data_IF_995768826175
#
_entry.id   IF_995768826175
#
_cell.length_a   1.000
_cell.length_b   1.000
_cell.length_c   1.000
_cell.angle_alpha   90.00
_cell.angle_beta   90.00
_cell.angle_gamma   90.00
#
_symmetry.space_group_name_H-M   'P 1'
#
loop_
_entity.id
_entity.type
_entity.pdbx_description
1 polymer ?
#
# COMPACT_ATOMS: atom_id res chain seq x y z
N UNK A 1 8.19 18.40 -2.96
CA UNK A 1 7.30 18.01 -4.01
C UNK A 1 7.21 16.55 -4.12
N UNK A 2 6.28 15.90 -4.17
CA UNK A 2 6.00 14.08 -4.10
C UNK A 2 4.73 13.89 -4.98
N UNK A 3 4.39 12.87 -5.84
CA UNK A 3 3.44 12.73 -6.68
C UNK A 3 2.84 11.50 -5.84
N UNK A 4 2.27 12.41 -4.30
CA UNK A 4 1.28 11.03 -4.04
C UNK A 4 0.32 12.26 -3.72
N UNK A 5 -1.39 10.78 -3.29
CA UNK A 5 -2.21 11.76 -2.89
C UNK A 5 -2.85 10.70 -1.49
N UNK A 6 -3.28 11.98 -0.42
CA UNK A 6 -4.00 11.15 0.67
C UNK A 6 -5.60 10.72 -0.09
N UNK A 7 -5.57 9.76 0.61
CA UNK A 7 -7.27 8.91 0.44
C UNK A 7 -7.63 8.57 1.58
N UNK A 8 -8.76 9.50 1.33
CA UNK A 8 -9.82 8.96 2.64
C UNK A 8 -10.91 7.92 2.29
N UNK A 9 -11.32 7.03 2.85
CA UNK A 9 -12.17 6.53 2.77
C UNK A 9 -13.49 6.94 3.10
N UNK A 10 -14.36 6.61 2.12
CA UNK A 10 -16.03 7.67 2.43
C UNK A 10 -16.90 6.70 4.04
N UNK A 11 -16.70 5.61 4.03
CA UNK A 11 -17.19 4.74 4.68
C UNK A 11 -16.32 4.65 5.97
N UNK A 12 -15.19 5.11 6.68
CA UNK A 12 -14.49 5.24 7.47
C UNK A 12 -13.33 5.92 7.37
N UNK A 13 -14.16 7.68 7.60
CA UNK A 13 -13.48 8.88 7.84
C UNK A 13 -12.11 8.53 8.16
N UNK A 14 -11.87 7.63 9.08
CA UNK A 14 -10.66 7.51 9.88
C UNK A 14 -9.43 6.81 9.06
N UNK A 15 -9.79 6.52 8.27
CA UNK A 15 -8.94 5.41 7.26
C UNK A 15 -8.61 6.13 6.23
N UNK A 16 -7.17 6.45 5.95
CA UNK A 16 -6.42 6.85 5.38
C UNK A 16 -5.26 5.61 4.51
N UNK A 17 -5.47 6.16 3.32
CA UNK A 17 -4.32 6.00 2.41
C UNK A 17 -3.12 7.29 1.96
N UNK A 18 -2.21 6.67 1.79
CA UNK A 18 -1.52 7.71 0.63
C UNK A 18 -0.79 6.50 -0.79
N UNK A 19 -1.72 7.22 -1.67
CA UNK A 19 -1.45 6.55 -3.23
C UNK A 19 -0.34 7.01 -3.50
N UNK A 20 0.62 6.82 -3.72
CA UNK A 20 1.68 7.48 -4.80
C UNK A 20 2.23 6.31 -6.02
N UNK A 21 2.84 7.16 -7.09
CA UNK A 21 3.56 6.52 -7.70
C UNK A 21 4.97 5.61 -7.42
N UNK A 22 5.46 4.62 -7.95
CA UNK A 22 6.48 3.76 -7.73
C UNK A 22 7.63 4.87 -7.38
N UNK A 23 8.24 5.28 -6.79
CA UNK A 23 9.44 5.98 -6.74
C UNK A 23 10.51 6.15 -7.67
N UNK A 24 10.76 7.06 -7.93
CA UNK A 24 12.36 7.43 -9.40
C UNK A 24 13.11 7.54 -7.97
N UNK A 25 14.52 7.10 -9.25
CA UNK A 25 15.71 7.07 -8.27
C UNK A 25 16.32 8.38 -7.83
N UNK A 26 15.83 9.42 -7.97
CA UNK A 26 15.65 10.80 -7.64
C UNK A 26 15.08 11.47 -7.17
N UNK A 27 13.94 10.20 -6.95
CA UNK A 27 13.22 10.85 -5.57
C UNK A 27 12.85 9.53 -4.41
N UNK A 28 13.93 8.95 -3.82
CA UNK A 28 13.85 7.84 -3.63
C UNK A 28 13.88 8.44 -1.80
N UNK A 29 14.90 9.55 -1.67
CA UNK A 29 14.93 10.38 -0.11
C UNK A 29 13.68 11.05 -0.19
N UNK A 30 12.84 11.78 -1.20
CA UNK A 30 11.27 12.13 -0.87
C UNK A 30 10.31 11.67 -0.32
N UNK A 31 10.33 9.92 -1.06
CA UNK A 31 9.59 9.01 -0.43
C UNK A 31 9.26 8.58 1.01
N UNK A 32 10.91 8.58 1.20
CA UNK A 32 11.19 8.16 2.17
C UNK A 32 10.94 9.15 3.46
N UNK A 33 11.34 10.54 3.22
CA UNK A 33 11.04 11.71 3.78
C UNK A 33 9.18 11.17 4.08
N UNK A 34 8.64 11.23 3.29
CA UNK A 34 7.06 11.37 2.81
C UNK A 34 6.90 9.84 4.24
N UNK A 35 7.24 8.99 4.42
CA UNK A 35 6.70 7.69 4.98
C UNK A 35 7.28 8.13 6.34
N UNK A 36 7.88 8.90 7.09
CA UNK A 36 8.46 9.31 7.88
C UNK A 36 8.05 9.97 8.11
N UNK A 37 7.63 11.52 7.80
CA UNK A 37 6.43 12.30 8.53
C UNK A 37 5.08 12.34 8.42
N UNK A 38 4.74 11.12 7.69
CA UNK A 38 3.52 10.75 7.95
C UNK A 38 3.39 9.80 8.84
N UNK A 39 4.40 9.65 9.62
CA UNK A 39 4.10 8.04 10.57
C UNK A 39 3.62 7.25 9.87
N UNK A 40 3.98 6.36 8.41
CA UNK A 40 3.81 5.19 8.15
C UNK A 40 4.13 4.13 9.09
N UNK A 41 3.49 2.76 8.99
CA UNK A 41 3.85 1.90 9.38
C UNK A 41 3.91 0.46 8.49
N UNK A 42 3.66 0.60 7.57
CA UNK A 42 3.34 0.38 6.35
C UNK A 42 3.53 0.41 4.79
N UNK A 43 3.97 -0.31 4.05
CA UNK A 43 4.10 0.52 2.47
C UNK A 43 3.64 -1.20 1.94
N UNK A 44 2.93 -0.82 0.95
CA UNK A 44 2.37 -2.02 0.42
C UNK A 44 2.69 -1.58 -1.48
N UNK A 45 3.63 -2.46 -1.95
CA UNK A 45 4.41 -2.17 -3.36
C UNK A 45 3.60 -3.53 -4.11
N UNK A 46 2.65 -2.99 -4.90
CA UNK A 46 2.25 -3.77 -5.87
C UNK A 46 3.06 -4.16 -7.46
N UNK A 47 4.03 -3.61 -7.03
CA UNK A 47 4.80 -3.98 -8.78
C UNK A 47 6.52 -4.02 -8.81
N UNK A 48 7.28 -5.13 -9.40
CA UNK A 48 8.49 -4.92 -9.49
C UNK A 48 9.07 -3.84 -9.65
N UNK A 49 10.25 -3.74 -9.57
CA UNK A 49 11.14 -2.65 -10.21
C UNK A 49 11.14 -2.29 -11.80
N UNK A 50 10.87 -3.96 -12.71
CA UNK A 50 10.92 -3.81 -13.90
C UNK A 50 9.67 -5.08 -14.03
N UNK A 51 9.66 -4.98 -14.86
CA UNK A 51 8.20 -5.53 -16.26
C UNK A 51 9.24 -6.24 -17.04
N UNK A 52 8.72 -6.87 -17.85
CA UNK A 52 9.19 -7.39 -19.30
C UNK A 52 9.76 -6.47 -20.41
N UNK A 53 9.81 -5.44 -20.15
CA UNK A 53 10.23 -4.20 -21.30
C UNK A 53 10.54 -3.12 -20.36
N UNK A 54 10.38 -2.51 -19.20
CA UNK A 54 10.04 -1.30 -18.67
C UNK A 54 10.18 -1.31 -16.94
N UNK A 55 11.38 0.06 -16.95
CA UNK A 55 11.41 0.09 -15.42
C UNK A 55 10.20 0.54 -14.85
N UNK A 56 9.05 -0.07 -13.70
CA UNK A 56 8.21 0.23 -12.92
C UNK A 56 8.23 1.04 -12.07
N UNK A 57 9.15 0.91 -11.62
CA UNK A 57 10.04 1.64 -9.87
C UNK A 57 11.12 1.04 -9.73
N UNK A 58 11.84 2.49 -9.55
CA UNK A 58 13.41 2.40 -8.71
C UNK A 58 13.39 1.51 -6.95
N UNK A 59 14.44 0.45 -7.19
CA UNK A 59 14.87 -0.29 -6.16
C UNK A 59 14.89 1.18 -4.75
N UNK A 60 13.80 1.18 -4.06
CA UNK A 60 14.13 2.03 -2.71
C UNK A 60 14.15 1.69 -1.62
N UNK A 61 14.36 -0.22 -1.30
CA UNK A 61 14.76 -0.78 -0.37
C UNK A 61 15.62 -1.79 -0.57
N UNK A 62 16.58 -1.79 0.47
CA UNK A 62 17.91 -2.66 0.56
C UNK A 62 17.74 -3.87 0.15
N UNK A 63 19.31 -4.09 -0.88
CA UNK A 63 19.56 -5.35 -1.27
C UNK A 63 20.04 -6.33 0.07
N UNK A 64 19.93 -7.93 -0.39
CA UNK A 64 19.94 -8.99 1.01
C UNK A 64 21.54 -8.55 1.40
N UNK A 65 22.33 -7.87 0.63
CA UNK A 65 24.11 -7.70 1.01
C UNK A 65 23.86 -6.22 1.63
N UNK A 66 23.21 -5.58 1.71
CA UNK A 66 23.38 -3.56 1.53
C UNK A 66 22.51 -3.73 3.37
N UNK A 67 21.64 -4.67 3.47
CA UNK A 67 21.68 -4.74 4.89
C UNK A 67 22.61 -4.53 5.94
N UNK A 68 24.34 -5.01 5.78
CA UNK A 68 24.77 -4.86 6.36
C UNK A 68 25.44 -3.64 6.62
N UNK A 69 25.41 -2.55 5.52
CA UNK A 69 26.17 -1.32 5.17
C UNK A 69 25.17 0.30 6.10
N UNK A 70 24.00 -0.64 6.25
CA UNK A 70 23.38 0.62 7.26
C UNK A 70 23.32 0.28 8.61
N UNK A 71 24.04 -0.65 9.38
CA UNK A 71 24.26 -1.18 10.16
C UNK A 71 25.76 -0.73 10.99
N UNK A 72 26.09 0.17 11.46
CA UNK A 72 27.00 -0.15 12.87
C UNK A 72 25.63 0.11 14.36
N UNK A 73 25.91 -0.84 14.36
CA UNK A 73 24.79 -1.22 15.70
C UNK A 73 24.50 -2.33 15.07
N UNK A 74 24.93 -3.37 15.67
CA UNK A 74 23.90 -5.09 15.57
C UNK A 74 22.77 -4.92 16.35
N UNK A 75 21.88 -5.79 15.99
CA UNK A 75 20.92 -6.76 16.76
C UNK A 75 20.33 -7.29 15.86
N UNK A 76 20.73 -9.12 15.87
CA UNK A 76 20.68 -10.32 14.76
C UNK A 76 19.46 -10.66 14.82
N UNK A 77 18.19 -10.31 14.58
CA UNK A 77 17.02 -10.71 14.51
C UNK A 77 16.21 -10.56 13.62
N UNK A 78 16.84 -11.43 12.19
CA UNK A 78 15.74 -11.68 11.57
C UNK A 78 15.01 -10.59 10.01
N UNK A 79 16.09 -10.95 8.87
CA UNK A 79 15.39 -10.84 7.95
C UNK A 79 15.23 -11.91 7.48
N UNK A 80 14.07 -12.60 7.73
CA UNK A 80 13.00 -13.68 7.30
C UNK A 80 12.53 -13.40 5.75
N UNK A 81 12.93 -13.70 4.43
CA UNK A 81 11.88 -13.44 3.49
C UNK A 81 11.31 -14.99 3.59
N UNK A 82 10.32 -15.24 4.08
CA UNK A 82 9.27 -16.10 4.21
C UNK A 82 8.82 -15.71 1.94
N UNK A 83 8.85 -16.95 1.49
CA UNK A 83 8.49 -17.05 -0.12
C UNK A 83 7.41 -16.29 -0.32
N UNK A 84 6.95 -15.31 0.54
CA UNK A 84 5.72 -14.27 0.05
C UNK A 84 6.60 -12.96 -0.16
N UNK A 85 7.96 -12.44 -0.53
CA UNK A 85 8.82 -11.49 -0.82
C UNK A 85 8.71 -9.80 0.32
N UNK A 86 8.32 -10.65 1.72
CA UNK A 86 7.90 -9.45 3.09
C UNK A 86 9.35 -9.00 3.18
N UNK A 87 9.58 -7.50 3.53
CA UNK A 87 10.58 -6.89 4.28
C UNK A 87 10.45 -5.85 5.31
N UNK A 88 10.83 -6.01 6.09
CA UNK A 88 11.23 -5.20 7.55
C UNK A 88 12.32 -4.32 7.22
N UNK A 89 11.79 -2.83 7.06
CA UNK A 89 12.79 -1.95 7.03
C UNK A 89 12.17 -0.54 8.40
N UNK A 90 13.74 -0.88 8.77
CA UNK A 90 14.20 -0.02 9.67
C UNK A 90 14.81 1.51 9.35
N UNK A 91 13.99 2.86 9.58
CA UNK A 91 14.15 4.03 9.30
C UNK A 91 14.75 4.40 9.98
N UNK A 92 16.05 5.64 10.57
CA UNK A 92 16.20 6.24 11.41
C UNK A 92 16.13 8.02 10.99
N UNK A 93 15.70 8.73 12.29
CA UNK A 93 15.96 9.92 11.30
C UNK A 93 16.22 10.73 12.34
N UNK A 94 17.46 11.79 12.23
CA UNK A 94 18.21 12.63 12.87
C UNK A 94 17.51 13.89 13.03
N UNK A 95 16.72 13.86 13.99
CA UNK A 95 16.55 15.69 14.88
C UNK A 95 17.41 16.64 15.05
N UNK A 96 17.48 17.46 14.64
CA UNK A 96 18.45 18.44 15.03
C UNK A 96 19.44 18.84 16.24
N UNK A 97 18.64 17.91 17.68
CA UNK A 97 18.87 17.90 18.95
C UNK A 97 18.66 16.64 18.98
N UNK A 98 19.73 15.32 18.91
CA UNK A 98 20.66 14.72 19.00
C UNK A 98 19.54 13.58 19.71
N UNK A 99 18.48 13.40 19.24
CA UNK A 99 17.68 12.03 19.90
C UNK A 99 17.30 11.40 18.61
N UNK A 100 18.00 10.36 18.23
CA UNK A 100 17.32 9.31 16.88
C UNK A 100 16.47 8.85 17.30
N UNK A 101 15.19 9.50 16.75
CA UNK A 101 13.90 8.47 16.35
C UNK A 101 14.06 7.32 15.46
N UNK A 102 14.24 6.01 16.02
CA UNK A 102 14.01 5.06 15.31
C UNK A 102 13.23 4.69 14.75
N UNK A 103 12.69 4.30 13.22
CA UNK A 103 11.01 4.18 13.01
C UNK A 103 11.02 2.56 12.32
N UNK A 104 10.25 1.88 12.51
CA UNK A 104 10.38 0.41 12.07
C UNK A 104 8.79 0.51 11.14
N UNK A 105 9.48 0.58 9.73
CA UNK A 105 8.18 0.38 8.79
C UNK A 105 8.32 -1.16 7.60
N UNK A 106 7.24 -1.47 7.91
CA UNK A 106 6.87 -2.77 7.09
C UNK A 106 6.74 -2.92 6.04
N UNK A 107 7.47 -3.06 4.94
CA UNK A 107 7.61 -3.27 3.41
C UNK A 107 7.19 -4.33 2.97
N UNK A 108 5.93 -4.35 2.09
CA UNK A 108 5.75 -5.81 1.40
C UNK A 108 5.55 -5.62 -0.30
N UNK A 109 6.18 -6.40 -1.05
CA UNK A 109 6.30 -6.37 -1.86
C UNK A 109 5.13 -7.70 -2.71
N UNK A 110 4.18 -7.43 -3.05
CA UNK A 110 3.47 -8.20 -3.90
C UNK A 110 3.38 -8.79 -5.49
N UNK A 111 4.36 -9.70 -5.32
CA UNK A 111 4.97 -10.13 -6.95
C UNK A 111 3.97 -11.18 -7.57
N UNK A 112 2.70 -11.59 -6.65
CA UNK A 112 1.77 -12.19 -7.37
C UNK A 112 0.48 -11.55 -8.52
N UNK A 113 0.95 -10.28 -8.78
CA UNK A 113 -0.26 -9.54 -9.98
C UNK A 113 0.74 -9.14 -11.03
N UNK A 114 0.24 -9.85 -12.31
CA UNK A 114 1.15 -10.26 -13.58
C UNK A 114 1.01 -9.14 -14.17
N UNK A 115 1.90 -8.73 -15.06
CA UNK A 115 2.52 -7.37 -15.85
C UNK A 115 0.89 -6.84 -16.67
N UNK A 116 0.35 -7.75 -17.38
CA UNK A 116 -1.21 -7.63 -17.53
C UNK A 116 -2.31 -8.16 -17.40
N UNK A 117 -3.41 -7.37 -17.03
CA UNK A 117 -4.51 -7.74 -16.41
C UNK A 117 -4.01 -7.93 -14.77
N UNK A 118 -5.08 -9.08 -14.26
CA UNK A 118 -5.50 -8.71 -12.93
C UNK A 118 -4.81 -10.49 -12.37
N UNK A 119 -4.83 -10.42 -11.10
CA UNK A 119 -4.31 -11.99 -10.17
C UNK A 119 -6.00 -12.93 -10.98
N UNK A 120 -5.64 -14.21 -10.88
CA UNK A 120 -6.82 -15.14 -11.29
C UNK A 120 -7.40 -15.45 -10.05
N UNK A 121 -6.97 -15.54 -8.73
CA UNK A 121 -7.11 -15.49 -7.63
C UNK A 121 -7.05 -14.56 -6.71
N UNK A 122 -8.55 -13.97 -5.67
CA UNK A 122 -8.76 -13.31 -4.96
C UNK A 122 -8.14 -13.43 -3.74
N UNK A 123 -7.70 -14.41 -3.21
CA UNK A 123 -7.35 -15.45 -1.81
C UNK A 123 -5.80 -14.59 -1.58
N UNK A 124 -5.02 -14.01 -2.40
CA UNK A 124 -3.96 -13.61 -1.94
C UNK A 124 -3.82 -12.02 -2.10
N UNK A 125 -4.68 -11.37 -2.50
CA UNK A 125 -5.10 -10.02 -2.23
C UNK A 125 -5.51 -9.52 -1.16
N UNK A 126 -6.56 -10.24 -1.12
CA UNK A 126 -7.61 -10.52 0.00
C UNK A 126 -6.68 -10.84 1.96
N UNK A 127 -5.60 -11.75 1.72
CA UNK A 127 -4.90 -12.32 2.35
C UNK A 127 -3.84 -10.72 2.70
N UNK A 128 -3.44 -10.40 1.58
CA UNK A 128 -2.71 -9.04 1.78
C UNK A 128 -3.36 -7.86 2.47
N UNK A 129 -4.86 -7.55 2.23
CA UNK A 129 -5.45 -6.31 2.48
C UNK A 129 -5.35 -6.87 4.20
N UNK A 130 -5.66 -8.05 4.67
CA UNK A 130 -5.57 -8.16 5.91
C UNK A 130 -4.57 -8.16 6.75
N UNK A 131 -3.54 -8.46 6.41
CA UNK A 131 -2.16 -8.22 6.79
C UNK A 131 -1.93 -6.61 7.06
N UNK A 132 -1.83 -6.32 5.89
CA UNK A 132 -1.54 -4.60 5.78
C UNK A 132 -2.56 -3.95 7.24
N UNK A 133 -3.79 -4.03 7.13
CA UNK A 133 -5.06 -3.90 7.99
C UNK A 133 -3.93 -3.96 9.92
N UNK A 134 -3.42 -5.02 10.05
CA UNK A 134 -2.72 -5.64 11.06
C UNK A 134 -1.80 -4.19 11.78
N UNK A 135 -1.08 -3.49 10.50
CA UNK A 135 -0.45 -2.44 10.89
C UNK A 135 -1.02 -0.88 11.01
N UNK A 136 -2.48 -0.74 10.78
CA UNK A 136 -2.99 0.72 10.82
C UNK A 136 -3.88 0.12 12.33
N UNK A 137 -2.62 0.54 13.29
CA UNK A 137 -3.03 0.97 15.19
C UNK A 137 -3.64 2.70 15.25
N UNK A 138 -4.23 2.64 15.93
CA UNK A 138 -4.74 4.50 16.45
C UNK A 138 -3.59 5.22 16.19
N UNK A 139 -2.15 4.86 16.66
CA UNK A 139 -1.19 5.63 16.41
C UNK A 139 -0.51 5.13 15.05
N UNK A 140 -0.88 4.75 14.40
CA UNK A 140 -0.07 4.77 12.60
C UNK A 140 -0.89 5.54 12.09
N UNK A 141 0.09 6.28 11.43
CA UNK A 141 -0.07 6.48 10.07
C UNK A 141 -0.66 6.18 8.88
N UNK A 142 -1.11 7.12 7.83
CA UNK A 142 -1.93 6.35 6.56
C UNK A 142 -0.77 5.08 5.92
N UNK A 143 -1.38 3.82 5.23
CA UNK A 143 -0.27 3.29 5.34
C UNK A 143 -0.48 3.67 3.88
N UNK A 144 1.06 3.46 2.77
CA UNK A 144 1.28 3.97 1.63
C UNK A 144 1.34 2.61 0.44
N UNK A 145 0.52 2.89 -0.18
CA UNK A 145 -0.07 2.18 -1.51
C UNK A 145 0.52 2.68 -2.74
N UNK A 146 1.57 2.20 -3.48
CA UNK A 146 1.87 2.33 -4.63
C UNK A 146 2.18 0.71 -6.10
N UNK A 147 2.11 1.18 -7.09
CA UNK A 147 2.65 0.30 -7.93
C UNK A 147 3.94 1.51 -9.13
N UNK A 148 3.15 1.54 -10.26
CA UNK A 148 4.00 2.43 -11.24
C UNK A 148 3.43 3.77 -11.23
N UNK A 149 2.22 4.01 -11.30
CA UNK A 149 1.54 5.23 -11.54
C UNK A 149 0.91 5.34 -9.98
N UNK A 150 0.77 4.45 -9.41
CA UNK A 150 -0.05 4.86 -8.05
C UNK A 150 -1.53 5.11 -8.34
N UNK A 151 -2.40 4.09 -9.23
CA UNK A 151 -3.41 4.60 -10.01
C UNK A 151 -4.59 2.82 -10.17
N UNK A 152 -3.98 2.21 -11.02
CA UNK A 152 -4.61 1.24 -11.30
C UNK A 152 -4.23 0.00 -10.05
N UNK A 153 -3.13 -0.46 -9.92
CA UNK A 153 -3.11 -1.96 -9.22
C UNK A 153 -3.47 -1.53 -7.29
N UNK A 154 -2.57 0.58 -7.34
CA UNK A 154 -2.58 0.62 -6.40
C UNK A 154 -4.38 0.77 -6.18
N UNK A 155 -5.18 1.61 -6.40
CA UNK A 155 -6.94 1.99 -6.56
C UNK A 155 -7.39 0.58 -6.50
N UNK A 156 -6.84 -0.61 -6.61
CA UNK A 156 -7.83 -1.79 -6.83
C UNK A 156 -7.42 -2.23 -5.40
N UNK A 157 -6.38 -2.03 -5.21
CA UNK A 157 -6.44 -2.55 -3.46
C UNK A 157 -6.67 -1.69 -2.55
N UNK A 158 -6.70 -0.38 -2.37
CA UNK A 158 -6.97 0.28 -1.64
C UNK A 158 -8.64 0.00 -1.41
N UNK A 159 -9.34 0.01 -2.71
CA UNK A 159 -11.01 -0.82 -2.63
C UNK A 159 -11.47 -1.97 -1.86
N UNK A 160 -10.56 -2.72 -2.46
CA UNK A 160 -10.76 -3.86 -1.59
C UNK A 160 -10.80 -3.54 -0.42
N UNK A 161 -9.35 -3.27 0.08
CA UNK A 161 -9.00 -3.23 1.40
C UNK A 161 -10.25 -2.38 2.37
N UNK A 162 -10.73 -1.14 1.84
CA UNK A 162 -11.73 -0.17 2.38
C UNK A 162 -13.47 -1.33 2.64
N UNK A 163 -13.25 -1.90 1.37
CA UNK A 163 -14.62 -2.91 1.17
C UNK A 163 -14.71 -4.23 2.66
N UNK A 164 -13.22 -4.79 2.22
CA UNK A 164 -13.26 -5.78 3.86
C UNK A 164 -12.93 -4.88 4.99
N UNK A 165 -12.68 -4.26 5.11
CA UNK A 165 -12.22 -3.12 6.04
C UNK A 165 -14.10 -2.97 6.59
N UNK A 166 -14.49 -2.34 5.95
CA UNK A 166 -16.33 -1.60 6.47
C UNK A 166 -16.67 -2.71 6.68
N UNK A 167 -17.06 -3.99 6.23
CA UNK A 167 -17.28 -5.29 5.80
C UNK A 167 -17.12 -5.54 7.57
N UNK A 168 -15.77 -6.29 7.95
CA UNK A 168 -15.83 -6.52 9.16
C UNK A 168 -15.76 -5.60 10.23
N UNK A 169 -16.13 -4.51 10.10
CA UNK A 169 -16.84 -3.40 11.06
C UNK A 169 -18.50 -3.37 11.26
N UNK A 170 -18.71 -3.81 10.08
CA UNK A 170 -20.36 -3.64 10.29
C UNK A 170 -20.81 -2.60 10.22
N UNK A 171 -20.44 -1.77 9.08
CA UNK A 171 -20.27 -0.41 8.53
C UNK A 171 -21.32 -0.41 7.38
N UNK A 172 -21.84 -2.12 6.93
CA UNK A 172 -22.59 -1.92 5.87
C UNK A 172 -24.00 -2.44 6.20
N UNK A 173 -24.19 -2.59 7.17
CA UNK A 173 -25.54 -3.74 7.96
C UNK A 173 -27.00 -2.48 7.46
N UNK A 174 -26.73 -1.81 7.96
CA UNK A 174 -28.27 -1.00 6.98
C UNK A 174 -28.03 -0.52 5.89
N UNK A 175 -27.05 0.03 5.20
CA UNK A 175 -27.05 0.26 3.98
C UNK A 175 -27.26 -1.17 2.59
N UNK A 176 -26.74 -2.24 3.13
CA UNK A 176 -27.24 -3.79 2.30
C UNK A 176 -28.32 -3.85 2.21
N UNK A 177 -29.51 -3.32 2.60
CA UNK A 177 -30.65 -3.35 2.46
C UNK A 177 -30.93 -2.85 1.83
N UNK A 178 -30.42 -1.21 1.19
CA UNK A 178 -30.94 -0.52 -0.10
C UNK A 178 -30.56 -1.32 -1.65
N UNK A 179 -31.54 -1.35 -2.44
CA UNK A 179 -31.08 -1.86 -3.50
C UNK A 179 -30.04 -0.98 -4.17
N UNK A 180 -29.94 0.27 -4.12
CA UNK A 180 -29.14 1.14 -4.93
C UNK A 180 -27.32 1.23 -4.27
N UNK A 181 -27.39 0.49 -3.05
CA UNK A 181 -25.78 0.69 -2.43
C UNK A 181 -25.20 -0.90 -3.13
N UNK A 182 -23.91 0.13 -3.83
CA UNK A 182 -22.61 -0.39 -4.56
C UNK A 182 -21.59 -0.01 -3.79
N UNK A 183 -20.62 -0.70 -3.00
CA UNK A 183 -19.40 0.10 -2.10
C UNK A 183 -18.49 0.03 -3.01
N UNK A 184 -18.81 -0.84 -3.78
CA UNK A 184 -16.84 -0.92 -5.22
C UNK A 184 -17.25 0.64 -5.41
N UNK A 185 -18.48 0.48 -6.33
CA UNK A 185 -18.71 2.05 -7.23
C UNK A 185 -18.55 2.59 -6.31
N UNK A 186 -18.77 3.04 -5.40
CA UNK A 186 -18.73 4.45 -4.16
C UNK A 186 -17.50 4.89 -4.23
N UNK A 187 -16.49 3.84 -3.64
CA UNK A 187 -15.14 3.56 -3.39
C UNK A 187 -14.70 4.16 -4.71
N UNK A 188 -14.65 3.99 -5.43
CA UNK A 188 -13.96 4.10 -6.94
C UNK A 188 -14.52 5.56 -7.44
N UNK A 189 -15.46 6.21 -7.53
CA UNK A 189 -15.65 7.29 -7.67
C UNK A 189 -15.37 8.28 -6.81
N UNK A 190 -15.36 7.97 -5.45
CA UNK A 190 -14.83 8.65 -3.98
C UNK A 190 -12.71 8.75 -4.03
N UNK A 191 -12.87 7.67 -4.98
CA UNK A 191 -11.17 7.20 -4.58
C UNK A 191 -11.08 8.28 -6.25
N UNK A 192 -11.49 8.31 -6.91
CA UNK A 192 -11.20 8.95 -8.33
C UNK A 192 -10.78 10.55 -8.07
N UNK A 193 -12.04 11.13 -7.48
CA UNK A 193 -11.76 12.87 -7.20
C UNK A 193 -10.87 12.79 -6.20
N UNK A 194 -10.26 12.03 -5.72
CA UNK A 194 -8.73 12.47 -4.62
C UNK A 194 -7.93 12.28 -5.39
N UNK A 195 -7.64 11.22 -6.10
CA UNK A 195 -6.54 10.96 -7.56
C UNK A 195 -6.89 10.28 -8.92
N UNK A 196 -6.59 10.87 -9.77
CA UNK A 196 -7.20 10.94 -11.18
C UNK A 196 -6.48 8.88 -11.19
N UNK A 197 -7.97 8.19 -11.82
CA UNK A 197 -7.58 7.16 -12.49
C UNK A 197 -7.14 6.14 -11.70
N UNK A 198 -7.76 6.38 -10.04
CA UNK A 198 -7.54 5.08 -9.38
C UNK A 198 -8.85 4.29 -9.97
N UNK A 199 -8.69 2.69 -10.05
CA UNK A 199 -8.62 1.55 -10.91
C UNK A 199 -8.60 2.23 -12.07
N UNK A 200 -7.82 2.14 -12.56
CA UNK A 200 -7.29 2.60 -14.29
C UNK A 200 -8.52 1.82 -14.88
N UNK A 201 -8.30 0.34 -15.14
CA UNK A 201 -9.25 -0.52 -15.78
C UNK A 201 -10.29 -1.19 -15.84
N UNK A 202 -10.98 -1.48 -16.70
CA UNK A 202 -12.44 -2.28 -16.48
C UNK A 202 -12.16 -3.87 -15.85
N UNK A 203 -11.47 -4.35 -15.98
CA UNK A 203 -10.80 -5.70 -15.97
C UNK A 203 -10.61 -5.32 -14.41
N UNK A 204 -9.59 -4.50 -14.01
CA UNK A 204 -9.27 -3.95 -12.48
C UNK A 204 -10.51 -3.55 -11.59
N UNK A 205 -11.81 -3.51 -12.66
CA UNK A 205 -12.93 -2.90 -11.61
C UNK A 205 -13.95 -3.79 -11.21
N UNK A 206 -13.53 -4.91 -12.02
CA UNK A 206 -14.90 -6.51 -12.01
C UNK A 206 -13.82 -6.94 -11.32
N UNK A 207 -12.56 -6.73 -10.73
CA UNK A 207 -11.46 -7.79 -9.68
C UNK A 207 -12.05 -7.19 -8.63
N UNK A 208 -12.04 -5.78 -8.16
CA UNK A 208 -12.85 -5.31 -7.25
C UNK A 208 -13.94 -6.06 -6.53
N UNK A 209 -15.05 -6.05 -7.48
CA UNK A 209 -16.41 -7.08 -7.15
C UNK A 209 -15.85 -8.69 -6.63
N UNK A 210 -15.11 -9.06 -7.48
CA UNK A 210 -14.68 -10.44 -7.18
C UNK A 210 -14.25 -10.30 -6.08
N UNK A 211 -12.92 -9.96 -5.56
CA UNK A 211 -12.41 -9.48 -4.64
C UNK A 211 -12.99 -9.50 -3.24
N UNK A 212 -14.23 -8.57 -3.09
CA UNK A 212 -14.81 -7.64 -2.11
C UNK A 212 -15.85 -8.86 -1.82
N UNK A 213 -16.62 -9.83 -2.27
CA UNK A 213 -17.46 -11.07 -2.54
C UNK A 213 -16.93 -11.91 -2.57
N UNK A 214 -15.90 -12.70 -2.32
CA UNK A 214 -15.27 -13.63 -2.16
C UNK A 214 -15.39 -14.26 -0.84
#
# INVERSE_FOLDING_TARGET
YINASMITDPFDPSRHYIATQGPLRQTIADFWQMVLDQNTRIIVCLTREMDSIQEKCARYWPLQEEVLLAQSGKDPNETMLNGDGRVIIQVRNIEPEVTVKVRKVSHILYTAWPDHGVPTETGNIISLANFAESFQTPNAGPMVVHCSAGCGRTGAFCVISSVINATRQGLFTESLKEATFDPVFQLVDSFRRQRTTMVQTFVQFVFCYRAAFD
#
